data_IF_411416552008
#
_entry.id   IF_411416552008
#
_cell.length_a   1.000
_cell.length_b   1.000
_cell.length_c   1.000
_cell.angle_alpha   90.00
_cell.angle_beta   90.00
_cell.angle_gamma   90.00
#
_symmetry.space_group_name_H-M   'P 1'
#
loop_
_entity.id
_entity.type
_entity.pdbx_description
1 polymer ?
#
# COMPACT_ATOMS: atom_id res chain seq x y z
N UNK A 1 20.92 18.14 -25.32
CA UNK A 1 19.75 18.89 -26.36
C UNK A 1 18.46 18.59 -25.56
N UNK A 2 18.08 19.01 -24.39
CA UNK A 2 16.21 18.75 -23.53
C UNK A 2 16.70 19.36 -22.32
N UNK A 3 16.69 20.60 -22.59
CA UNK A 3 16.28 21.84 -21.52
C UNK A 3 17.11 21.76 -20.18
N UNK A 4 18.25 21.24 -20.49
CA UNK A 4 19.30 21.31 -19.55
C UNK A 4 20.02 22.38 -19.82
N UNK A 5 20.45 22.92 -18.80
CA UNK A 5 21.54 24.21 -18.68
C UNK A 5 22.60 23.65 -18.87
N UNK A 6 23.43 24.56 -19.49
CA UNK A 6 24.52 24.17 -19.72
C UNK A 6 25.42 24.71 -18.65
N UNK A 7 26.68 23.75 -18.55
CA UNK A 7 27.60 23.43 -17.47
C UNK A 7 28.83 24.05 -17.62
N UNK A 8 29.10 25.18 -17.58
CA UNK A 8 30.43 26.13 -18.42
C UNK A 8 30.78 26.95 -17.23
N UNK A 9 30.42 26.57 -15.83
CA UNK A 9 31.08 27.78 -14.87
C UNK A 9 31.42 26.82 -14.14
N UNK A 10 32.87 27.13 -13.52
CA UNK A 10 33.61 25.89 -12.59
C UNK A 10 33.42 26.58 -11.16
N UNK A 11 33.19 26.00 -10.29
CA UNK A 11 33.75 24.34 -9.82
C UNK A 11 33.21 23.73 -10.04
N UNK A 12 33.62 22.70 -10.72
CA UNK A 12 32.31 21.10 -11.14
C UNK A 12 32.52 20.93 -10.33
N UNK A 13 30.99 19.69 -9.65
CA UNK A 13 31.30 18.39 -9.05
C UNK A 13 30.47 17.30 -9.22
N UNK A 14 31.56 16.13 -8.61
CA UNK A 14 30.81 15.16 -9.25
C UNK A 14 30.69 13.92 -7.81
N UNK A 15 29.54 13.54 -8.07
CA UNK A 15 29.36 12.39 -6.83
C UNK A 15 29.15 11.11 -7.52
N UNK A 16 29.68 9.92 -6.32
CA UNK A 16 29.48 8.70 -6.65
C UNK A 16 28.25 8.41 -6.49
N UNK A 17 27.55 7.64 -7.12
CA UNK A 17 26.27 7.11 -7.19
C UNK A 17 26.38 5.70 -7.47
N UNK A 18 25.23 5.42 -6.64
CA UNK A 18 24.75 3.50 -6.76
C UNK A 18 23.64 3.19 -6.75
N UNK A 19 22.39 2.35 -6.77
CA UNK A 19 21.35 2.08 -6.95
C UNK A 19 21.10 1.66 -5.32
N UNK A 20 19.88 1.86 -5.07
CA UNK A 20 19.20 1.32 -3.79
C UNK A 20 17.91 1.08 -4.00
N UNK A 21 17.15 0.43 -3.03
CA UNK A 21 15.75 -0.20 -3.40
C UNK A 21 15.12 0.81 -3.12
N UNK A 22 14.24 1.77 -3.82
CA UNK A 22 13.36 2.86 -3.58
C UNK A 22 11.73 2.56 -2.66
N UNK A 23 11.34 1.95 -3.26
CA UNK A 23 10.10 1.46 -2.40
C UNK A 23 9.25 -0.18 -3.26
N UNK A 24 8.45 -0.39 -2.66
CA UNK A 24 7.87 -1.41 -3.06
C UNK A 24 6.47 -1.20 -4.19
N UNK A 25 6.26 -2.10 -5.20
CA UNK A 25 4.96 -1.75 -6.08
C UNK A 25 3.61 -2.63 -5.33
N UNK A 26 4.12 -3.48 -4.83
CA UNK A 26 2.94 -4.22 -3.72
C UNK A 26 2.37 -3.37 -2.49
N UNK A 27 1.07 -4.02 -2.63
CA UNK A 27 0.78 -3.33 -1.29
C UNK A 27 -0.77 -4.00 -0.64
N UNK A 28 -1.31 -3.46 0.13
CA UNK A 28 -2.89 -3.45 0.50
C UNK A 28 -3.88 -3.15 -0.91
N UNK A 29 -5.03 -4.42 -0.76
CA UNK A 29 -5.53 -4.06 -2.13
C UNK A 29 -6.90 -3.61 -1.65
N UNK A 30 -6.98 -2.21 -2.26
CA UNK A 30 -8.41 -1.02 -2.40
C UNK A 30 -9.03 -0.51 -3.18
N UNK A 31 -10.42 -0.92 -2.71
CA UNK A 31 -11.24 -0.11 -3.41
C UNK A 31 -11.51 1.60 -3.53
N UNK A 32 -11.70 2.20 -4.89
CA UNK A 32 -11.20 3.56 -5.38
C UNK A 32 -11.60 4.49 -4.36
N UNK A 33 -12.81 4.06 -3.11
CA UNK A 33 -12.51 4.92 -2.19
C UNK A 33 -11.43 5.16 -1.07
N UNK A 34 -10.42 4.05 -1.59
CA UNK A 34 -9.52 3.62 -0.15
C UNK A 34 -9.77 2.57 0.76
N UNK A 35 -10.62 2.20 0.71
CA UNK A 35 -11.25 0.94 2.21
C UNK A 35 -9.89 -0.67 1.47
N UNK A 36 -9.48 -1.01 2.59
CA UNK A 36 -8.91 -2.31 2.16
C UNK A 36 -9.67 -3.22 2.04
N UNK A 37 -9.57 -4.24 1.17
CA UNK A 37 -10.17 -5.26 0.36
C UNK A 37 -9.28 -6.87 1.77
N UNK A 38 -10.14 -8.10 1.95
CA UNK A 38 -9.59 -8.83 2.80
C UNK A 38 -9.65 -9.83 1.74
N UNK A 39 -9.32 -11.27 1.69
CA UNK A 39 -8.93 -12.41 1.15
C UNK A 39 -9.88 -12.74 -0.22
N UNK A 40 -11.24 -12.35 -0.03
CA UNK A 40 -12.64 -12.28 -0.29
C UNK A 40 -13.04 -11.43 -1.22
N UNK A 41 -12.38 -10.38 -1.36
CA UNK A 41 -12.07 -8.81 -2.31
C UNK A 41 -13.62 -8.17 -1.40
N UNK A 42 -13.64 -8.38 -0.17
CA UNK A 42 -14.61 -7.82 0.45
C UNK A 42 -13.92 -6.43 1.81
N UNK A 43 -14.82 -5.30 1.42
CA UNK A 43 -14.29 -4.41 2.23
C UNK A 43 -13.87 -4.77 4.32
N UNK A 44 -12.71 -4.97 4.37
CA UNK A 44 -12.08 -4.39 6.23
C UNK A 44 -13.18 -3.47 6.58
N UNK A 45 -13.84 -3.16 7.51
CA UNK A 45 -14.12 -2.21 8.35
C UNK A 45 -13.71 -1.46 9.03
N UNK A 46 -13.48 -0.10 8.62
CA UNK A 46 -12.97 1.01 9.47
C UNK A 46 -11.57 1.15 8.78
N UNK A 47 -10.63 0.45 7.89
CA UNK A 47 -9.51 -0.02 7.21
C UNK A 47 -9.37 0.71 6.10
N UNK A 48 -8.53 1.53 6.17
CA UNK A 48 -8.20 2.32 4.87
C UNK A 48 -6.87 2.39 4.31
N UNK A 49 -6.11 2.48 3.23
CA UNK A 49 -4.68 2.67 2.94
C UNK A 49 -4.82 3.81 2.33
N UNK A 50 -3.55 3.95 2.16
CA UNK A 50 -3.01 5.00 1.24
C UNK A 50 -1.75 5.31 0.74
N UNK A 51 -1.12 5.98 -0.31
CA UNK A 51 0.29 5.81 -1.04
C UNK A 51 1.14 4.71 -0.90
N UNK A 52 2.41 4.57 -0.49
CA UNK A 52 2.85 3.47 -0.98
C UNK A 52 2.43 1.92 -0.23
N UNK A 53 1.48 1.74 1.00
CA UNK A 53 0.59 0.59 1.23
C UNK A 53 -0.06 0.31 0.08
N UNK A 54 -0.65 0.97 -0.85
CA UNK A 54 -1.44 0.46 -1.85
C UNK A 54 -0.68 -0.41 -3.13
N UNK A 55 -1.85 -1.70 -2.89
CA UNK A 55 -0.44 -2.25 -4.03
C UNK A 55 -1.61 -1.96 -5.65
N UNK A 56 -0.37 -2.45 -6.81
CA UNK A 56 -1.34 -3.22 -7.74
C UNK A 56 -1.19 -1.41 -8.80
N UNK A 57 -1.00 0.16 -8.21
CA UNK A 57 -0.38 0.96 -8.91
C UNK A 57 0.61 1.16 -10.38
N UNK A 58 1.49 0.08 -10.11
CA UNK A 58 2.86 0.25 -10.55
C UNK A 58 3.11 -1.50 -10.61
N UNK A 59 3.53 -1.78 -11.92
CA UNK A 59 4.08 -3.68 -11.89
C UNK A 59 5.11 -3.69 -12.84
N UNK A 60 5.96 -3.18 -13.43
CA UNK A 60 7.50 -3.37 -14.47
C UNK A 60 8.30 -2.00 -13.89
N UNK A 61 7.66 -1.07 -13.99
CA UNK A 61 8.24 0.26 -13.73
C UNK A 61 7.40 1.27 -13.35
N UNK A 62 7.99 2.46 -12.23
CA UNK A 62 6.97 3.70 -12.15
C UNK A 62 7.59 5.11 -12.45
N UNK A 63 6.81 5.69 -13.26
CA UNK A 63 6.82 6.94 -13.76
C UNK A 63 7.46 8.04 -12.77
N UNK A 64 8.88 8.14 -12.27
CA UNK A 64 9.66 9.64 -11.72
C UNK A 64 8.48 10.42 -10.65
N UNK A 65 8.24 10.32 -9.50
CA UNK A 65 7.42 11.55 -8.56
C UNK A 65 6.34 10.73 -8.69
N UNK A 66 5.65 9.94 -9.50
CA UNK A 66 4.40 9.38 -9.12
C UNK A 66 4.12 8.77 -7.43
N UNK A 67 4.99 8.53 -6.77
CA UNK A 67 4.52 7.97 -5.77
C UNK A 67 3.96 9.53 -4.35
N UNK A 68 4.42 10.25 -4.79
CA UNK A 68 4.51 11.27 -4.05
C UNK A 68 2.77 12.14 -4.19
N UNK A 69 2.55 11.54 -5.98
CA UNK A 69 1.10 11.89 -6.22
C UNK A 69 -0.08 11.15 -5.56
N UNK A 70 0.59 9.95 -5.84
CA UNK A 70 -0.05 8.37 -5.12
C UNK A 70 -0.56 8.87 -3.64
N UNK A 71 0.32 9.10 -3.06
CA UNK A 71 0.09 9.81 -1.47
C UNK A 71 -0.67 10.76 -1.10
N UNK A 72 -0.87 11.56 -2.28
CA UNK A 72 -1.20 13.09 -2.16
C UNK A 72 -3.16 12.69 -2.50
N UNK A 73 -3.20 11.99 -3.25
CA UNK A 73 -4.89 11.37 -3.92
C UNK A 73 -5.27 10.35 -3.22
N UNK A 74 -4.51 9.05 -3.08
CA UNK A 74 -5.22 8.51 -2.33
C UNK A 74 -5.08 8.55 -0.75
N UNK A 75 -4.73 9.48 -0.18
CA UNK A 75 -4.50 10.09 0.94
C UNK A 75 -5.78 11.21 1.25
N UNK A 76 -5.92 11.37 0.21
CA UNK A 76 -6.91 12.84 0.18
C UNK A 76 -8.47 12.05 0.44
N UNK A 77 -8.58 10.48 -0.56
CA UNK A 77 -9.87 10.04 -0.98
C UNK A 77 -9.54 9.29 0.12
N UNK A 78 -8.99 8.65 0.72
CA UNK A 78 -9.37 7.76 1.95
C UNK A 78 -9.54 8.24 3.36
N UNK A 79 -8.64 9.80 3.65
CA UNK A 79 -8.84 10.53 4.75
C UNK A 79 -10.68 10.94 4.14
N UNK A 80 -10.81 11.13 3.43
CA UNK A 80 -12.36 12.18 3.24
C UNK A 80 -13.34 10.72 3.65
N UNK A 81 -13.37 9.44 3.14
CA UNK A 81 -13.91 8.15 3.19
C UNK A 81 -14.19 7.53 4.39
N UNK A 82 -13.24 8.07 4.99
CA UNK A 82 -13.22 7.37 6.67
C UNK A 82 -14.00 8.44 7.56
N UNK A 83 -13.85 10.03 6.92
CA UNK A 83 -14.25 10.62 7.96
C UNK A 83 -15.78 10.86 7.64
N UNK A 84 -16.23 10.33 6.39
CA UNK A 84 -17.62 10.24 5.65
C UNK A 84 -18.49 9.30 6.53
N UNK A 85 -17.69 7.89 6.36
CA UNK A 85 -18.14 6.90 7.03
C UNK A 85 -18.68 6.66 8.77
N UNK A 86 -19.08 7.46 8.77
CA UNK A 86 -18.87 7.08 10.61
C UNK A 86 -19.28 6.33 11.26
N UNK A 87 -18.88 5.56 12.54
CA UNK A 87 -18.89 4.20 13.17
C UNK A 87 -19.46 3.33 12.82
N UNK A 88 -19.97 3.23 11.22
CA UNK A 88 -20.40 2.27 10.48
C UNK A 88 -19.97 1.03 10.38
N UNK A 89 -18.24 1.00 10.55
CA UNK A 89 -17.68 -0.62 10.32
C UNK A 89 -16.12 -0.70 10.99
N UNK A 90 -17.10 -0.36 12.86
CA UNK A 90 -15.99 -1.06 13.47
C UNK A 90 -15.77 -2.49 12.99
N UNK A 91 -14.39 -2.97 13.45
CA UNK A 91 -13.68 -4.39 12.64
C UNK A 91 -14.08 -5.38 13.57
N UNK A 92 -15.34 -5.79 12.86
CA UNK A 92 -15.32 -6.90 13.88
C UNK A 92 -14.70 -8.14 14.42
N UNK A 93 -14.99 -7.63 15.60
CA UNK A 93 -13.96 -8.48 16.88
C UNK A 93 -13.42 -10.12 15.91
N UNK A 94 -12.57 -10.42 15.91
CA UNK A 94 -12.01 -11.91 14.97
C UNK A 94 -13.16 -12.89 15.62
N UNK A 95 -14.08 -13.32 14.27
CA UNK A 95 -14.65 -14.48 15.24
C UNK A 95 -14.10 -15.45 15.39
N UNK A 96 -13.78 -15.78 16.60
CA UNK A 96 -13.08 -16.89 17.18
C UNK A 96 -13.72 -18.38 16.59
N UNK A 97 -12.64 -18.80 15.74
CA UNK A 97 -13.39 -20.32 14.69
C UNK A 97 -14.33 -20.65 15.93
N UNK A 98 -15.49 -21.28 15.59
CA UNK A 98 -16.24 -22.16 16.07
C UNK A 98 -16.52 -23.68 17.03
N UNK A 99 -14.82 -23.93 16.63
CA UNK A 99 -13.89 -25.37 17.01
C UNK A 99 -13.94 -25.42 18.31
N UNK A 100 -14.56 -24.52 19.90
CA UNK A 100 -14.02 -25.52 20.89
C UNK A 100 -13.86 -27.22 20.77
N UNK A 101 -12.72 -27.21 20.97
CA UNK A 101 -11.73 -28.45 21.42
C UNK A 101 -11.80 -30.06 20.54
N UNK A 102 -11.55 -29.69 19.19
CA UNK A 102 -10.68 -31.04 18.46
C UNK A 102 -9.71 -31.23 19.02
N UNK A 103 -9.51 -32.66 19.78
CA UNK A 103 -8.69 -32.85 20.48
C UNK A 103 -7.60 -33.46 18.91
N UNK A 104 -6.17 -33.07 19.04
CA UNK A 104 -5.15 -33.70 17.63
C UNK A 104 -5.08 -34.98 17.28
N UNK A 105 -5.48 -34.94 16.38
CA UNK A 105 -5.49 -36.05 15.88
C UNK A 105 -4.14 -36.83 15.80
N UNK A 106 -4.27 -37.92 16.02
CA UNK A 106 -2.94 -39.04 16.56
C UNK A 106 -1.77 -39.16 15.50
N UNK A 107 -0.52 -38.87 15.51
CA UNK A 107 -0.26 -39.36 15.05
C UNK A 107 0.30 -41.01 14.64
N UNK A 108 -0.48 -41.57 14.07
CA UNK A 108 -0.56 -42.80 13.96
C UNK A 108 0.27 -43.47 12.84
N UNK A 109 1.58 -44.07 13.54
CA UNK A 109 3.13 -43.85 12.51
C UNK A 109 2.27 -44.80 11.40
N UNK A 110 3.06 -45.52 10.23
CA UNK A 110 3.43 -46.63 9.48
C UNK A 110 4.84 -46.53 9.04
#
# INVERSE_FOLDING_TARGET
>A
SNWAQPLDTPPYVGYAVTTGITFTFGGLHITTEGRVLNGEGRPVGGLYAAGELVGGLFYNNYPGGAGLMAGAVFGRIAGRTAAMSGHEMAPQPPQRSARPGEPGARLDRA
#
